data_IF_029050582343
#
_entry.id   IF_029050582343
#
_cell.length_a   1.000
_cell.length_b   1.000
_cell.length_c   1.000
_cell.angle_alpha   90.00
_cell.angle_beta   90.00
_cell.angle_gamma   90.00
#
_symmetry.space_group_name_H-M   'P 1'
#
loop_
_entity.id
_entity.type
_entity.pdbx_description
1 polymer ?
#
# COMPACT_ATOMS: atom_id res chain seq x y z
N UNK A 1 -15.37 16.32 -10.22
CA UNK A 1 -14.17 14.91 -10.12
C UNK A 1 -14.23 13.71 -8.92
N UNK A 2 -14.16 14.20 -7.93
CA UNK A 2 -14.08 13.96 -6.56
C UNK A 2 -14.91 12.95 -6.20
N UNK A 3 -16.40 13.10 -6.34
CA UNK A 3 -17.58 12.47 -6.18
C UNK A 3 -17.15 10.78 -6.82
N UNK A 4 -16.57 10.20 -7.48
CA UNK A 4 -16.39 9.45 -8.13
C UNK A 4 -15.22 8.81 -7.13
N UNK A 5 -14.15 8.93 -6.67
CA UNK A 5 -12.80 8.79 -5.57
C UNK A 5 -13.67 8.00 -4.33
N UNK A 6 -15.23 9.12 -3.67
CA UNK A 6 -15.03 8.39 -2.30
C UNK A 6 -15.60 6.98 -2.13
N UNK A 7 -16.93 6.90 -2.88
CA UNK A 7 -16.86 5.70 -2.98
C UNK A 7 -15.99 3.87 -2.80
N UNK A 8 -15.20 4.15 -3.69
CA UNK A 8 -13.43 3.25 -3.70
C UNK A 8 -12.63 3.68 -2.23
N UNK A 9 -12.67 4.80 -1.97
CA UNK A 9 -11.80 5.08 -0.63
C UNK A 9 -12.59 4.72 0.38
N UNK A 10 -13.91 4.87 0.70
CA UNK A 10 -14.69 4.06 2.04
C UNK A 10 -14.62 2.73 1.27
N UNK A 11 -14.30 2.02 0.60
CA UNK A 11 -14.25 0.38 0.16
C UNK A 11 -12.77 0.16 0.43
N UNK A 12 -11.99 0.90 0.79
CA UNK A 12 -10.52 0.89 1.20
C UNK A 12 -10.39 0.70 2.35
N UNK A 13 -11.09 1.95 3.08
CA UNK A 13 -11.46 1.86 4.63
C UNK A 13 -12.00 1.02 5.04
N UNK A 14 -12.87 -0.03 4.71
CA UNK A 14 -14.04 -0.38 5.17
C UNK A 14 -13.37 -2.20 5.12
N UNK A 15 -11.93 -2.25 4.39
CA UNK A 15 -11.77 -3.66 3.92
C UNK A 15 -10.54 -4.16 4.55
N UNK A 16 -10.61 -5.15 5.19
CA UNK A 16 -9.60 -5.86 5.98
C UNK A 16 -8.11 -6.01 5.29
N UNK A 17 -8.41 -6.06 4.82
CA UNK A 17 -7.30 -6.64 3.60
C UNK A 17 -7.53 -6.21 2.14
N UNK A 18 -6.34 -5.38 1.47
CA UNK A 18 -6.39 -4.70 -0.44
C UNK A 18 -5.88 -6.07 -1.11
N UNK A 19 -6.40 -6.11 -2.43
CA UNK A 19 -5.82 -7.34 -3.27
C UNK A 19 -5.90 -6.34 -4.51
N UNK A 20 -4.84 -5.54 -5.07
CA UNK A 20 -4.66 -5.01 -5.99
C UNK A 20 -3.92 -5.43 -7.66
N UNK A 21 -4.63 -5.49 -8.66
CA UNK A 21 -4.07 -6.34 -9.75
C UNK A 21 -3.50 -5.04 -10.86
N UNK A 22 -2.66 -5.60 -11.93
CA UNK A 22 -2.20 -5.02 -12.86
C UNK A 22 -1.67 -5.23 -14.06
N UNK A 23 -1.93 -5.60 -15.26
CA UNK A 23 -1.14 -5.75 -16.08
C UNK A 23 -0.07 -4.15 -16.40
N UNK A 24 1.11 -4.92 -17.00
CA UNK A 24 2.19 -4.10 -17.61
C UNK A 24 1.68 -3.56 -18.57
N UNK A 25 1.68 -2.23 -17.94
CA UNK A 25 1.27 -0.98 -19.30
C UNK A 25 2.45 -0.23 -19.50
N UNK A 26 3.07 0.30 -20.95
CA UNK A 26 3.93 0.89 -20.94
C UNK A 26 5.54 0.97 -19.55
N UNK A 27 5.93 -0.53 -19.59
CA UNK A 27 6.54 -0.33 -18.43
C UNK A 27 6.09 0.02 -17.18
N UNK A 28 4.86 0.16 -16.86
CA UNK A 28 3.77 0.69 -15.50
C UNK A 28 2.84 -0.14 -15.30
N UNK A 29 1.96 0.63 -14.33
CA UNK A 29 0.66 0.08 -14.04
C UNK A 29 -0.15 0.74 -14.76
N UNK A 30 -1.31 -0.02 -15.44
CA UNK A 30 -2.67 0.73 -15.98
C UNK A 30 -3.02 1.94 -15.20
N UNK A 31 -3.28 2.78 -16.59
CA UNK A 31 -3.94 4.48 -16.08
C UNK A 31 -5.12 4.46 -15.34
N UNK A 32 -5.91 3.31 -15.17
CA UNK A 32 -6.35 3.52 -14.44
C UNK A 32 -6.00 3.80 -12.68
N UNK A 33 -5.17 2.17 -12.82
CA UNK A 33 -4.48 1.83 -11.20
C UNK A 33 -3.26 3.22 -10.85
N UNK A 34 -3.15 3.71 -11.80
CA UNK A 34 -2.38 5.21 -11.98
C UNK A 34 -3.48 6.26 -11.25
N UNK A 35 -4.90 6.87 -12.17
CA UNK A 35 -5.51 7.37 -11.60
C UNK A 35 -5.71 7.70 -9.93
N UNK A 36 -6.15 5.92 -9.82
CA UNK A 36 -6.18 5.71 -8.20
C UNK A 36 -5.20 6.48 -7.16
N UNK A 37 -4.12 5.93 -7.50
CA UNK A 37 -2.64 6.02 -6.43
C UNK A 37 -2.62 7.76 -7.00
N UNK A 38 -2.91 8.95 -7.55
CA UNK A 38 -2.96 9.99 -8.14
C UNK A 38 -3.98 11.17 -7.20
N UNK A 39 -5.20 10.07 -7.01
CA UNK A 39 -6.20 10.55 -6.30
C UNK A 39 -6.27 10.72 -4.82
N UNK A 40 -5.52 9.49 -4.77
CA UNK A 40 -4.86 8.72 -3.66
C UNK A 40 -3.48 9.47 -2.57
N UNK A 41 -2.95 10.70 -3.53
CA UNK A 41 -1.79 10.79 -2.92
C UNK A 41 -1.57 11.35 -1.76
N UNK A 42 -2.51 12.03 -1.03
CA UNK A 42 -2.32 12.59 0.14
C UNK A 42 -2.03 11.37 1.22
N UNK A 43 -2.26 10.23 1.60
CA UNK A 43 -2.22 9.14 1.86
C UNK A 43 -0.50 8.59 2.15
N UNK A 44 0.54 9.96 1.11
CA UNK A 44 1.89 9.38 1.57
C UNK A 44 2.24 10.45 2.77
N UNK A 45 1.42 11.54 2.67
CA UNK A 45 1.44 12.58 3.83
C UNK A 45 1.02 11.84 5.30
N UNK A 46 0.04 11.13 4.75
CA UNK A 46 -1.05 10.90 6.10
C UNK A 46 -1.57 9.32 5.83
N UNK A 47 -0.66 8.54 6.53
CA UNK A 47 -0.69 7.10 6.26
C UNK A 47 -1.79 6.55 7.28
N UNK A 48 -2.87 5.81 6.47
CA UNK A 48 -3.80 5.77 7.35
C UNK A 48 -4.18 4.16 7.64
N UNK A 49 -3.45 3.14 7.16
CA UNK A 49 -3.43 1.72 6.61
C UNK A 49 -2.57 0.37 7.55
N UNK A 50 -2.44 1.06 8.56
CA UNK A 50 -1.58 0.39 10.18
C UNK A 50 -1.74 -1.20 9.65
N UNK A 51 -2.61 -1.49 10.00
CA UNK A 51 -3.37 -2.85 10.77
C UNK A 51 -3.65 -3.38 9.38
N UNK A 52 -3.85 -3.01 7.84
CA UNK A 52 -3.81 -3.56 7.14
C UNK A 52 -2.61 -4.38 5.81
N UNK A 53 -3.45 -5.77 5.62
CA UNK A 53 -2.01 -6.04 4.91
C UNK A 53 -2.87 -6.34 2.92
N UNK A 54 -1.49 -6.24 2.00
CA UNK A 54 -2.16 -6.29 0.60
C UNK A 54 -1.26 -7.19 -0.14
N UNK A 55 -2.01 -7.58 -1.26
CA UNK A 55 -1.47 -8.76 -2.15
C UNK A 55 -1.64 -7.93 -3.81
N UNK A 56 -0.53 -7.93 -4.08
CA UNK A 56 -0.17 -6.81 -5.35
C UNK A 56 -0.02 -8.34 -6.58
N UNK A 57 -1.02 -8.14 -7.68
CA UNK A 57 -0.71 -9.58 -8.58
C UNK A 57 -0.53 -8.61 -9.91
N UNK A 58 0.47 -8.54 -10.66
CA UNK A 58 1.29 -8.05 -11.53
C UNK A 58 1.34 -8.79 -12.89
N UNK A 59 0.76 -8.83 -13.80
CA UNK A 59 0.96 -9.88 -14.85
C UNK A 59 1.70 -8.53 -16.26
N UNK A 60 2.14 -9.57 -17.31
CA UNK A 60 2.99 -9.16 -18.36
C UNK A 60 2.94 -10.14 -19.29
N UNK A 61 2.79 -9.91 -20.70
CA UNK A 61 3.41 -10.94 -22.12
C UNK A 61 5.01 -11.02 -21.90
N UNK A 62 6.02 -9.70 -21.39
CA UNK A 62 7.01 -10.24 -21.80
C UNK A 62 7.87 -9.56 -20.22
N UNK A 63 7.91 -8.07 -20.41
CA UNK A 63 8.95 -7.53 -19.04
C UNK A 63 8.11 -6.37 -18.59
N UNK A 64 8.78 -6.38 -17.35
CA UNK A 64 8.80 -4.57 -16.38
C UNK A 64 7.40 -5.23 -15.20
N UNK A 65 7.61 -6.73 -15.00
CA UNK A 65 6.45 -7.17 -13.91
C UNK A 65 6.70 -7.14 -12.92
N UNK A 66 8.38 -7.29 -12.44
CA UNK A 66 9.17 -6.82 -10.87
C UNK A 66 8.93 -5.54 -10.81
N UNK A 67 9.38 -4.42 -11.63
CA UNK A 67 9.53 -2.94 -11.60
C UNK A 67 7.95 -2.32 -11.33
N UNK A 68 7.15 -2.57 -11.84
CA UNK A 68 5.67 -2.69 -11.50
C UNK A 68 4.84 -2.93 -9.95
N UNK A 69 5.45 -4.26 -9.63
CA UNK A 69 4.98 -4.36 -8.57
C UNK A 69 5.74 -4.05 -7.32
N UNK A 70 6.90 -3.41 -7.27
CA UNK A 70 7.84 -2.97 -6.71
C UNK A 70 7.01 -1.42 -6.33
N UNK A 71 7.03 -1.18 -7.53
CA UNK A 71 6.25 0.50 -7.75
C UNK A 71 4.72 0.41 -6.74
N UNK A 72 4.18 -0.66 -7.02
CA UNK A 72 2.89 -0.82 -6.09
C UNK A 72 3.21 -1.12 -5.06
N UNK A 73 4.05 -2.12 -4.63
CA UNK A 73 4.50 -2.29 -3.30
C UNK A 73 4.66 -1.00 -2.10
N UNK A 74 5.90 -0.20 -3.00
CA UNK A 74 6.34 1.12 -2.66
C UNK A 74 4.86 2.40 -2.19
N UNK A 75 4.13 2.27 -3.31
CA UNK A 75 3.00 2.85 -3.02
C UNK A 75 2.00 2.53 -1.90
N UNK A 76 1.68 1.68 -1.24
CA UNK A 76 1.02 0.60 -0.52
C UNK A 76 1.83 0.92 1.18
N UNK A 77 2.83 0.78 0.94
CA UNK A 77 3.52 1.37 2.12
C UNK A 77 3.94 2.52 2.19
N UNK A 78 3.75 4.05 1.75
CA UNK A 78 3.31 4.51 1.93
C UNK A 78 1.78 5.18 2.50
N UNK A 79 1.18 4.11 1.58
CA UNK A 79 -0.37 4.52 2.79
C UNK A 79 -0.56 3.96 3.51
N UNK A 80 0.56 3.25 4.66
CA UNK A 80 0.88 2.80 5.77
C UNK A 80 0.99 0.96 5.38
N UNK A 81 -0.09 0.60 4.62
CA UNK A 81 -0.07 -0.76 4.34
C UNK A 81 1.31 -1.84 5.33
N UNK A 82 0.85 -2.43 6.35
CA UNK A 82 2.16 -3.41 7.15
C UNK A 82 2.47 -4.25 6.53
N UNK A 83 2.11 -4.67 5.97
CA UNK A 83 2.51 -6.05 4.89
C UNK A 83 1.96 -6.23 3.77
N UNK A 84 2.80 -5.93 2.89
CA UNK A 84 2.75 -6.25 1.14
C UNK A 84 3.45 -7.85 0.56
N UNK A 85 2.51 -8.54 0.14
CA UNK A 85 2.66 -9.76 -0.66
C UNK A 85 2.63 -9.44 -2.07
N UNK A 86 3.23 -10.05 -2.92
CA UNK A 86 3.72 -9.67 -4.22
C UNK A 86 3.44 -11.43 -5.06
N UNK A 87 2.96 -10.63 -5.96
CA UNK A 87 2.52 -12.11 -7.43
C UNK A 87 3.27 -11.43 -8.53
N UNK A 88 3.39 -11.82 -9.38
CA UNK A 88 4.24 -11.24 -10.80
C UNK A 88 4.75 -12.36 -11.56
N UNK A 89 4.18 -12.29 -12.80
CA UNK A 89 4.25 -13.20 -13.86
C UNK A 89 4.38 -12.83 -14.92
N UNK A 90 5.50 -12.86 -16.22
CA UNK A 90 5.61 -13.22 -17.61
C UNK A 90 5.01 -14.35 -18.07
N UNK A 91 3.66 -13.96 -18.76
CA UNK A 91 3.01 -15.34 -19.11
C UNK A 91 3.15 -15.46 -20.56
N UNK A 92 3.47 -14.51 -21.22
CA UNK A 92 4.30 -14.79 -23.04
C UNK A 92 4.58 -15.78 -23.32
N UNK A 93 3.54 -16.67 -24.28
CA UNK A 93 3.96 -17.54 -25.19
C UNK A 93 3.53 -19.10 -23.80
N UNK A 94 3.36 -18.83 -22.94
CA UNK A 94 2.87 -19.70 -21.38
C UNK A 94 1.44 -20.66 -21.76
N UNK A 95 1.14 -21.64 -21.93
CA UNK A 95 -0.11 -22.52 -22.08
C UNK A 95 -0.97 -22.26 -20.50
N UNK A 96 -0.22 -22.52 -19.24
CA UNK A 96 -0.91 -22.84 -18.13
C UNK A 96 1.27 -21.65 -17.02
N UNK A 97 0.22 -20.94 -15.98
CA UNK A 97 1.23 -20.43 -14.71
C UNK A 97 1.55 -21.70 -13.57
N UNK A 98 2.25 -21.67 -13.10
CA UNK A 98 2.91 -23.07 -12.18
C UNK A 98 1.84 -22.16 -10.61
N UNK A 99 1.20 -22.72 -10.31
CA UNK A 99 0.15 -22.73 -9.45
C UNK A 99 0.83 -22.57 -7.82
N UNK A 100 2.25 -23.37 -7.59
CA UNK A 100 2.73 -23.63 -6.55
C UNK A 100 3.24 -21.89 -6.09
N UNK A 101 3.80 -21.40 -6.33
CA UNK A 101 4.33 -19.84 -5.46
C UNK A 101 2.60 -19.17 -5.36
N UNK A 102 1.61 -19.25 -6.39
CA UNK A 102 0.25 -18.55 -5.68
C UNK A 102 -0.21 -19.43 -4.80
N UNK A 103 -0.15 -20.15 -4.16
CA UNK A 103 -0.86 -21.35 -3.40
C UNK A 103 -0.21 -20.71 -2.06
N UNK A 104 1.05 -20.71 -2.45
CA UNK A 104 1.90 -20.86 -1.01
C UNK A 104 2.11 -18.91 -0.38
N UNK A 105 1.37 -17.80 -1.37
CA UNK A 105 1.91 -16.77 -0.78
C UNK A 105 0.41 -16.21 -0.58
N UNK A 106 -0.97 -16.85 -1.33
CA UNK A 106 -2.29 -16.97 -1.24
C UNK A 106 -2.34 -17.24 0.45
N UNK A 107 -1.97 -18.85 1.05
CA UNK A 107 -2.23 -18.94 2.05
C UNK A 107 -0.97 -18.46 3.32
N UNK A 108 -0.03 -17.62 2.86
CA UNK A 108 0.80 -16.52 4.02
C UNK A 108 -0.62 -15.10 3.92
N UNK A 109 -0.74 -14.85 2.76
CA UNK A 109 -1.43 -13.77 2.85
C UNK A 109 -3.14 -14.38 3.65
N UNK A 110 -3.37 -14.92 3.67
CA UNK A 110 -5.00 -15.27 4.40
C UNK A 110 -4.74 -15.58 6.04
N UNK A 111 -3.58 -16.07 6.30
CA UNK A 111 -3.11 -16.57 7.47
C UNK A 111 -2.87 -15.12 8.51
N UNK A 112 -2.28 -14.29 7.93
CA UNK A 112 -1.47 -13.22 8.41
C UNK A 112 -2.98 -12.26 8.50
N UNK A 113 -3.82 -11.91 7.60
CA UNK A 113 -5.28 -11.49 7.55
C UNK A 113 -6.15 -11.46 8.92
N UNK A 114 -6.01 -13.12 9.09
CA UNK A 114 -6.75 -13.36 9.69
C UNK A 114 -6.52 -13.33 10.84
N UNK A 115 -5.05 -13.59 11.57
CA UNK A 115 -4.12 -13.44 12.32
C UNK A 115 -4.10 -12.23 13.31
N UNK A 116 -4.71 -11.31 12.48
CA UNK A 116 -4.41 -10.14 12.73
C UNK A 116 -2.90 -9.21 12.76
N UNK A 117 -1.97 -10.30 12.51
CA UNK A 117 -0.37 -10.30 12.53
C UNK A 117 0.03 -8.95 12.39
N UNK A 118 0.95 -8.08 13.16
CA UNK A 118 1.38 -7.02 12.76
C UNK A 118 3.13 -7.35 12.53
N UNK A 119 3.31 -6.84 11.28
CA UNK A 119 5.28 -7.11 10.91
C UNK A 119 5.40 -5.87 11.06
N UNK A 120 7.23 -6.38 11.44
CA UNK A 120 7.60 -4.75 11.82
C UNK A 120 8.06 -4.36 10.47
N UNK A 121 8.23 -2.72 10.64
CA UNK A 121 8.31 -1.78 9.53
C UNK A 121 9.41 -2.38 9.07
N UNK A 122 10.20 -1.96 7.80
CA UNK A 122 11.17 -2.00 6.74
C UNK A 122 12.05 -0.46 7.41
N UNK A 123 13.19 -0.44 7.63
CA UNK A 123 13.66 0.80 7.71
C UNK A 123 13.32 1.74 7.07
N UNK A 124 13.09 1.41 5.67
CA UNK A 124 12.61 2.81 4.77
C UNK A 124 11.84 3.65 5.18
N UNK A 125 10.36 2.50 5.39
CA UNK A 125 9.32 2.73 5.89
C UNK A 125 9.10 4.26 7.22
N UNK A 126 10.06 3.70 8.47
CA UNK A 126 10.25 4.08 9.20
C UNK A 126 11.11 5.67 9.21
N UNK A 127 11.93 5.52 7.87
CA UNK A 127 12.24 7.02 7.55
C UNK A 127 11.29 7.88 7.36
N UNK A 128 10.64 6.85 5.84
CA UNK A 128 9.51 8.13 5.49
C UNK A 128 8.86 8.92 5.99
N UNK A 129 8.47 7.87 7.32
CA UNK A 129 7.21 8.14 8.50
C UNK A 129 7.61 9.21 9.51
N UNK A 130 8.85 8.91 9.46
CA UNK A 130 9.39 10.05 10.75
C UNK A 130 9.79 11.72 9.39
N UNK A 131 10.16 11.10 8.35
CA UNK A 131 9.78 13.01 7.47
C UNK A 131 8.67 13.36 7.41
N UNK A 132 7.89 12.37 7.52
CA UNK A 132 6.65 13.22 7.42
C UNK A 132 6.11 14.21 8.62
N UNK A 133 6.20 13.17 9.90
CA UNK A 133 6.02 13.12 11.17
C UNK A 133 6.57 14.89 11.54
N UNK A 134 7.94 14.71 11.17
CA UNK A 134 9.09 16.26 11.18
C UNK A 134 8.28 17.55 10.18
N UNK A 135 7.63 17.10 9.15
CA UNK A 135 7.37 18.38 8.05
C UNK A 135 6.00 19.11 9.23
N UNK A 136 5.05 17.37 9.92
CA UNK A 136 3.69 18.01 10.31
C UNK A 136 4.13 18.92 11.52
N UNK A 137 5.47 18.94 12.31
CA UNK A 137 6.00 19.81 13.36
C UNK A 137 6.37 20.86 13.59
N UNK A 138 6.79 20.91 11.40
CA UNK A 138 7.63 22.32 10.74
C UNK A 138 6.33 23.75 10.84
N UNK A 139 6.88 24.67 10.92
CA UNK A 139 6.16 26.34 10.91
C UNK A 139 5.31 26.17 9.54
N UNK A 140 5.75 25.90 8.61
CA UNK A 140 5.19 25.49 7.31
C UNK A 140 4.47 24.20 6.77
N UNK A 141 3.84 23.68 7.22
CA UNK A 141 2.76 21.94 7.02
C UNK A 141 1.69 22.63 6.13
N UNK A 142 1.80 21.55 5.55
CA UNK A 142 0.20 21.60 5.10
C UNK A 142 -1.19 21.42 6.09
N UNK A 143 -2.03 22.42 6.69
CA UNK A 143 -3.37 22.24 7.29
C UNK A 143 -3.62 21.08 7.55
N UNK A 144 -3.98 20.13 6.90
CA UNK A 144 -4.79 19.42 6.82
C UNK A 144 -3.89 17.54 7.07
N UNK A 145 -2.63 18.06 6.66
CA UNK A 145 -2.05 17.07 7.03
C UNK A 145 -1.25 17.25 8.81
N UNK A 146 -1.20 18.65 8.79
CA UNK A 146 -0.92 19.15 10.62
C UNK A 146 -1.94 18.24 11.18
N UNK A 147 -3.26 18.65 10.91
CA UNK A 147 -4.40 18.13 11.14
C UNK A 147 -4.73 16.75 12.10
N UNK A 148 -4.26 16.20 10.41
CA UNK A 148 -4.25 14.21 10.78
C UNK A 148 -3.06 14.21 11.76
N UNK A 149 -1.92 14.37 12.11
CA UNK A 149 -0.64 14.15 12.40
C UNK A 149 -0.87 14.46 13.85
N UNK A 150 -1.62 15.61 14.30
CA UNK A 150 -2.27 15.75 15.83
C UNK A 150 -3.80 14.81 16.35
N UNK A 151 -4.26 15.54 15.20
CA UNK A 151 -5.63 15.06 15.80
C UNK A 151 -5.65 13.01 15.99
N UNK A 152 -4.68 11.94 15.02
CA UNK A 152 -4.06 11.12 15.12
C UNK A 152 -3.61 10.32 16.39
N UNK A 153 -3.12 11.81 16.88
CA UNK A 153 -1.56 11.27 18.12
C UNK A 153 -0.53 10.80 17.36
N UNK A 154 -0.36 10.53 16.47
CA UNK A 154 1.07 10.13 15.91
C UNK A 154 1.82 10.61 15.95
N UNK A 155 1.80 12.12 15.69
CA UNK A 155 3.12 12.87 15.80
C UNK A 155 3.86 12.55 17.43
N UNK A 156 3.21 12.10 18.12
CA UNK A 156 3.92 11.90 19.40
C UNK A 156 4.37 10.44 19.90
N UNK A 157 4.03 9.88 18.76
CA UNK A 157 4.95 8.48 18.77
C UNK A 157 5.81 8.39 17.73
N UNK A 158 6.85 7.69 18.12
CA UNK A 158 7.92 6.97 17.26
C UNK A 158 6.98 5.51 16.72
N UNK A 159 7.60 5.44 15.45
CA UNK A 159 7.20 4.47 14.68
C UNK A 159 7.15 3.14 15.75
N UNK A 160 6.10 2.23 16.03
CA UNK A 160 6.01 1.62 16.89
C UNK A 160 5.35 0.62 16.01
N UNK A 161 4.97 -0.21 15.64
CA UNK A 161 4.13 -1.51 15.09
C UNK A 161 2.79 -1.62 16.50
N UNK A 162 2.95 -1.23 17.44
CA UNK A 162 2.12 -1.08 18.16
C UNK A 162 0.99 0.33 18.67
N UNK A 163 0.94 0.97 17.33
CA UNK A 163 0.45 2.36 17.73
C UNK A 163 -0.95 1.51 17.65
N UNK A 164 -1.80 1.93 18.93
CA UNK A 164 -3.24 1.36 19.07
C UNK A 164 -4.12 2.20 18.29
N UNK A 165 -4.23 1.39 17.01
CA UNK A 165 -5.35 2.46 16.24
C UNK A 165 -6.65 2.05 17.15
N UNK A 166 -7.27 2.50 17.82
CA UNK A 166 -8.24 2.76 18.83
C UNK A 166 -9.25 2.66 17.70
#
# INVERSE_FOLDING_TARGET
HFDKINPILEKLHNADALILTSPVYAMNVTGLLKNLFDHTAYLYHRPEFFSKKALVIVTTAGAGHKKVANYMDETLRHWGINKVYKLHFACGGKESIDKKPIDKVAKKFKRDVESKKLHSPKWMDIIFYEVWRVMALSNDPIEADKKYWYDTGLVNNDFSPEVKLG
#
